data_IF_480087006608
#
_entry.id   IF_480087006608
#
_cell.length_a   1.000
_cell.length_b   1.000
_cell.length_c   1.000
_cell.angle_alpha   90.00
_cell.angle_beta   90.00
_cell.angle_gamma   90.00
#
_symmetry.space_group_name_H-M   'P 1'
#
loop_
_entity.id
_entity.type
_entity.pdbx_description
1 polymer ?
#
# COMPACT_ATOMS: atom_id res chain seq x y z
N UNK A 1 0.41 -5.09 50.32
CA UNK A 1 -1.07 -4.49 50.24
C UNK A 1 -2.13 -4.17 51.32
N UNK A 2 -3.03 -2.92 51.22
CA UNK A 2 -3.63 -2.58 52.56
C UNK A 2 -4.41 -3.13 52.61
N UNK A 3 -5.32 -3.19 53.95
CA UNK A 3 -6.27 -3.68 54.67
C UNK A 3 -7.40 -3.32 53.66
N UNK A 4 -7.65 -2.21 53.57
CA UNK A 4 -9.14 -1.62 52.70
C UNK A 4 -9.04 -2.38 50.66
N UNK A 5 -7.92 -2.72 50.33
CA UNK A 5 -7.79 -3.33 49.07
C UNK A 5 -8.44 -4.90 49.27
N UNK A 6 -7.89 -5.57 50.68
CA UNK A 6 -8.04 -6.50 50.99
C UNK A 6 -9.58 -7.05 51.15
N UNK A 7 -10.09 -5.83 52.05
CA UNK A 7 -11.94 -6.22 52.17
C UNK A 7 -12.59 -5.68 50.84
N UNK A 8 -11.72 -4.84 49.63
CA UNK A 8 -12.93 -4.43 48.71
C UNK A 8 -12.66 -5.39 47.72
N UNK A 9 -11.67 -6.48 47.50
CA UNK A 9 -11.38 -7.74 46.91
C UNK A 9 -12.16 -9.26 47.55
N UNK A 10 -12.44 -8.74 48.99
CA UNK A 10 -12.92 -9.70 49.12
C UNK A 10 -14.84 -9.31 49.15
N UNK A 11 -15.30 -8.44 48.99
CA UNK A 11 -16.64 -8.22 48.43
C UNK A 11 -16.83 -8.26 47.42
N UNK A 12 -15.95 -7.82 46.08
CA UNK A 12 -16.08 -8.37 44.85
C UNK A 12 -16.30 -9.52 44.88
N UNK A 13 -15.51 -10.67 45.35
CA UNK A 13 -15.36 -12.17 45.21
C UNK A 13 -16.57 -12.66 45.62
N UNK A 14 -17.08 -12.59 46.57
CA UNK A 14 -18.44 -12.53 47.35
C UNK A 14 -19.45 -12.33 46.31
N UNK A 15 -19.85 -11.09 45.86
CA UNK A 15 -20.71 -10.38 45.16
C UNK A 15 -20.87 -11.26 43.80
N UNK A 16 -19.68 -11.81 43.20
CA UNK A 16 -19.27 -12.66 42.01
C UNK A 16 -19.72 -14.01 41.99
N UNK A 17 -19.98 -14.32 43.48
CA UNK A 17 -20.32 -16.21 43.79
C UNK A 17 -18.71 -16.46 43.63
N UNK A 18 -17.82 -15.97 43.39
CA UNK A 18 -16.23 -17.33 43.33
C UNK A 18 -16.19 -18.02 44.85
N UNK A 19 -15.68 -18.97 44.56
CA UNK A 19 -15.39 -19.91 45.97
C UNK A 19 -14.04 -19.30 46.05
N UNK A 20 -13.83 -19.29 47.50
CA UNK A 20 -12.90 -19.07 48.33
C UNK A 20 -11.72 -20.23 48.28
N UNK A 21 -10.17 -20.68 47.51
CA UNK A 21 -9.40 -21.68 47.68
C UNK A 21 -8.16 -20.82 48.72
N UNK A 22 -7.54 -22.01 49.30
CA UNK A 22 -6.85 -21.48 50.63
C UNK A 22 -5.45 -20.75 50.43
N UNK A 23 -5.34 -20.46 49.26
CA UNK A 23 -4.28 -19.28 48.58
C UNK A 23 -4.98 -17.96 48.91
N UNK A 24 -4.64 -17.03 49.78
CA UNK A 24 -5.01 -15.93 50.39
C UNK A 24 -4.80 -14.70 49.34
N UNK A 25 -3.41 -15.45 48.70
CA UNK A 25 -2.94 -14.05 47.90
C UNK A 25 -3.44 -14.33 46.29
N UNK A 26 -3.92 -15.68 46.32
CA UNK A 26 -4.47 -16.25 44.95
C UNK A 26 -6.31 -15.01 44.83
N UNK A 27 -7.03 -15.41 46.19
CA UNK A 27 -8.15 -14.91 46.33
C UNK A 27 -8.48 -13.10 46.20
N UNK A 28 -7.20 -12.73 46.42
CA UNK A 28 -6.73 -11.59 46.37
C UNK A 28 -6.58 -11.03 44.87
N UNK A 29 -5.97 -11.68 44.23
CA UNK A 29 -5.32 -11.80 42.90
C UNK A 29 -6.43 -11.51 42.00
N UNK A 30 -7.08 -12.67 42.27
CA UNK A 30 -8.13 -13.52 40.77
C UNK A 30 -9.34 -12.18 40.20
N UNK A 31 -9.61 -11.46 41.06
CA UNK A 31 -10.30 -10.69 40.84
C UNK A 31 -9.85 -9.68 39.48
N UNK A 32 -9.23 -9.22 40.09
CA UNK A 32 -7.63 -8.22 39.07
C UNK A 32 -7.09 -8.96 37.81
N UNK A 33 -6.60 -10.52 37.91
CA UNK A 33 -6.21 -11.12 36.96
C UNK A 33 -7.46 -11.63 36.12
N UNK A 34 -8.83 -12.16 36.41
CA UNK A 34 -9.15 -12.46 35.50
C UNK A 34 -10.17 -11.18 34.74
N UNK A 35 -9.58 -10.22 34.97
CA UNK A 35 -10.45 -8.99 33.67
C UNK A 35 -11.65 -8.65 34.18
N UNK A 36 -12.28 -8.42 35.08
CA UNK A 36 -13.29 -7.41 35.05
C UNK A 36 -13.18 -6.44 33.70
N UNK A 37 -14.45 -6.95 32.37
CA UNK A 37 -14.48 -6.46 31.43
C UNK A 37 -14.75 -4.92 31.73
N UNK A 38 -13.70 -4.03 32.09
CA UNK A 38 -13.99 -2.69 31.68
C UNK A 38 -14.84 -2.39 30.11
N UNK A 39 -15.45 -1.86 29.79
CA UNK A 39 -16.13 -1.54 28.63
C UNK A 39 -15.78 -0.82 28.37
N UNK A 40 -14.12 -0.05 27.87
CA UNK A 40 -14.11 0.88 27.65
C UNK A 40 -13.96 0.87 25.73
N UNK A 41 -13.48 1.80 25.06
CA UNK A 41 -13.39 2.44 23.74
C UNK A 41 -12.44 1.39 23.29
N UNK A 42 -12.29 0.32 22.48
CA UNK A 42 -11.12 -0.29 21.97
C UNK A 42 -10.13 1.19 21.49
N UNK A 43 -8.37 0.79 22.17
CA UNK A 43 -7.44 1.21 21.51
C UNK A 43 -7.61 1.26 19.72
N UNK A 44 -7.83 2.79 19.00
CA UNK A 44 -8.16 3.25 17.52
C UNK A 44 -6.82 2.41 17.25
N UNK A 45 -5.96 2.09 17.47
CA UNK A 45 -4.27 1.85 16.72
C UNK A 45 -4.54 0.16 16.33
N UNK A 46 -4.77 -0.07 15.47
CA UNK A 46 -5.13 -1.53 14.74
C UNK A 46 -3.56 -2.89 15.16
N UNK A 47 -2.33 -1.48 15.30
CA UNK A 47 -1.27 -2.59 15.37
C UNK A 47 -1.27 -3.32 17.04
N UNK A 48 -2.33 -3.04 17.84
CA UNK A 48 -2.09 -3.51 19.07
C UNK A 48 -2.46 -4.84 18.89
N UNK A 49 -1.38 -5.37 18.65
CA UNK A 49 -1.79 -7.19 18.99
C UNK A 49 -2.79 -8.19 20.22
N UNK A 50 -2.27 -7.25 21.47
CA UNK A 50 -2.77 -7.38 22.46
C UNK A 50 -3.43 -6.02 23.49
N UNK A 51 -4.05 -6.21 23.91
CA UNK A 51 -4.80 -5.04 25.04
C UNK A 51 -3.75 -6.11 26.60
N UNK A 52 -2.40 -5.16 27.09
CA UNK A 52 -2.00 -5.56 28.35
C UNK A 52 -2.56 -4.51 29.50
N UNK A 53 -2.93 -4.97 30.36
CA UNK A 53 -3.45 -4.77 31.83
C UNK A 53 -1.97 -3.84 31.95
N UNK A 54 -2.60 -2.79 32.48
CA UNK A 54 -1.41 -1.86 32.87
C UNK A 54 -2.00 -1.00 34.49
N UNK A 55 -1.35 -1.75 35.60
CA UNK A 55 -2.00 -0.96 36.75
C UNK A 55 -3.90 -1.24 37.22
N UNK A 56 -4.14 -0.48 38.13
CA UNK A 56 -5.13 -0.43 38.53
C UNK A 56 -6.37 0.09 37.54
N UNK A 57 -6.86 -0.52 36.73
CA UNK A 57 -7.65 0.07 35.88
C UNK A 57 -7.27 1.49 34.61
N UNK A 58 -6.34 0.79 33.82
CA UNK A 58 -5.22 0.86 32.65
C UNK A 58 -5.17 0.06 31.80
N UNK A 59 -5.22 0.02 30.52
CA UNK A 59 -4.74 -1.03 29.45
C UNK A 59 -4.36 -0.23 28.31
N UNK A 60 -3.27 -0.66 28.12
CA UNK A 60 -1.90 -0.59 27.34
C UNK A 60 -2.41 -1.20 26.23
N UNK A 61 -2.32 -0.82 25.11
CA UNK A 61 -1.73 -1.77 23.61
C UNK A 61 -0.30 -2.08 24.17
N UNK A 62 0.30 -3.31 23.48
CA UNK A 62 1.49 -3.64 23.43
C UNK A 62 2.88 -2.71 23.24
N UNK A 63 2.41 -1.74 21.80
CA UNK A 63 3.59 -0.64 21.67
C UNK A 63 3.32 0.55 22.71
N UNK A 64 2.16 0.81 23.49
CA UNK A 64 2.20 1.79 24.63
C UNK A 64 2.67 1.64 25.55
N UNK A 65 3.19 0.01 25.70
CA UNK A 65 3.53 -0.68 27.13
C UNK A 65 4.88 -0.83 27.07
N UNK A 66 5.30 -0.94 25.98
CA UNK A 66 6.80 -1.36 25.67
C UNK A 66 7.40 0.08 25.71
N UNK A 67 6.55 1.63 25.34
CA UNK A 67 7.05 2.99 25.09
C UNK A 67 7.39 3.59 26.64
N UNK A 68 6.08 3.62 26.80
CA UNK A 68 5.86 3.60 28.47
C UNK A 68 6.90 3.18 29.58
N UNK A 69 7.16 1.91 29.30
CA UNK A 69 8.49 1.11 30.14
C UNK A 69 9.59 1.14 30.08
N UNK A 70 10.15 1.60 28.33
CA UNK A 70 11.24 2.29 28.27
C UNK A 70 11.75 3.77 27.94
N UNK A 71 10.69 4.41 28.23
CA UNK A 71 10.34 6.32 28.39
C UNK A 71 10.29 6.38 29.42
N UNK A 72 9.58 5.80 30.16
CA UNK A 72 8.71 6.43 31.61
C UNK A 72 7.56 7.45 30.99
N UNK A 73 7.15 7.22 30.09
CA UNK A 73 6.10 7.93 29.78
C UNK A 73 5.06 7.59 28.73
N UNK A 74 3.92 7.82 28.49
CA UNK A 74 3.39 7.32 27.11
C UNK A 74 3.86 8.14 26.07
N UNK A 75 3.53 7.73 24.34
CA UNK A 75 3.86 8.39 22.94
C UNK A 75 2.89 9.31 22.94
N UNK A 76 3.53 10.35 22.45
CA UNK A 76 2.87 11.36 22.05
C UNK A 76 2.27 11.08 20.68
N UNK A 77 1.28 11.45 19.83
CA UNK A 77 0.79 11.48 18.76
C UNK A 77 1.72 11.52 17.59
N UNK A 78 2.66 12.11 17.52
CA UNK A 78 3.62 12.48 16.51
C UNK A 78 4.32 10.93 17.04
N UNK A 79 4.71 10.35 18.07
CA UNK A 79 5.68 9.25 18.57
C UNK A 79 5.07 8.36 17.90
N UNK A 80 3.35 7.97 18.28
CA UNK A 80 2.39 6.76 18.01
C UNK A 80 2.04 7.23 16.29
N UNK A 81 2.52 7.88 15.48
CA UNK A 81 2.53 7.91 14.48
C UNK A 81 3.74 7.31 13.79
N UNK A 82 5.30 7.52 14.38
CA UNK A 82 6.22 6.99 14.19
C UNK A 82 6.41 5.65 13.74
N UNK A 83 5.46 5.12 15.47
CA UNK A 83 5.35 3.62 15.35
C UNK A 83 4.41 2.60 14.45
N UNK A 84 3.24 3.45 13.90
CA UNK A 84 2.93 2.63 12.76
C UNK A 84 3.86 2.14 11.53
N UNK A 85 2.90 1.11 11.18
CA UNK A 85 3.44 0.76 9.95
C UNK A 85 2.60 1.15 8.64
N UNK A 86 3.28 1.48 7.67
CA UNK A 86 3.13 2.62 6.30
C UNK A 86 1.41 2.24 5.87
N UNK A 87 1.11 0.51 5.70
CA UNK A 87 -0.12 0.15 5.92
C UNK A 87 -1.37 0.75 6.71
N UNK A 88 -0.84 0.79 7.84
CA UNK A 88 -1.69 1.81 8.92
C UNK A 88 -2.13 3.01 8.61
N UNK A 89 -0.47 3.81 8.45
CA UNK A 89 -0.92 5.20 7.98
C UNK A 89 -1.72 5.31 6.82
N UNK A 90 -1.83 4.68 6.35
CA UNK A 90 -2.42 4.67 4.66
C UNK A 90 -3.78 4.32 5.15
N UNK A 91 -4.12 3.47 6.13
CA UNK A 91 -5.98 2.98 6.26
C UNK A 91 -6.22 4.09 7.33
N UNK A 92 -5.77 4.82 8.04
CA UNK A 92 -5.76 6.11 8.65
C UNK A 92 -6.15 7.07 7.90
N UNK A 93 -5.01 7.26 6.84
CA UNK A 93 -5.62 8.40 6.00
C UNK A 93 -7.06 8.43 5.10
N UNK A 94 -6.92 7.39 4.97
CA UNK A 94 -8.05 7.04 3.56
C UNK A 94 -9.63 6.77 4.30
N UNK A 95 -10.02 6.41 5.98
CA UNK A 95 -10.79 6.40 7.12
C UNK A 95 -10.93 7.76 7.31
N UNK A 96 -9.62 8.83 7.55
CA UNK A 96 -10.28 10.39 7.43
C UNK A 96 -10.80 10.90 6.43
N UNK A 97 -10.42 10.48 5.37
CA UNK A 97 -9.97 11.25 3.62
C UNK A 97 -12.02 10.73 3.24
N UNK A 98 -12.28 9.49 3.65
CA UNK A 98 -14.02 9.20 3.34
C UNK A 98 -13.79 7.68 1.98
N UNK A 99 -15.36 7.51 1.45
CA UNK A 99 -14.67 6.61 0.37
C UNK A 99 -14.50 6.73 -0.92
N UNK A 100 -14.58 7.96 -1.71
CA UNK A 100 -13.86 8.34 -2.44
C UNK A 100 -13.03 9.59 -2.35
N UNK A 101 -11.72 9.43 -1.91
CA UNK A 101 -11.12 10.75 -1.28
C UNK A 101 -10.46 10.75 -2.98
N UNK A 102 -9.99 12.25 -2.98
CA UNK A 102 -9.46 12.69 -4.09
C UNK A 102 -7.99 12.26 -3.73
N UNK A 103 -7.20 12.61 -5.31
CA UNK A 103 -5.96 12.85 -4.99
C UNK A 103 -5.30 14.36 -4.44
N UNK A 104 -4.61 13.91 -3.08
CA UNK A 104 -3.85 15.31 -2.75
C UNK A 104 -3.20 16.52 -3.71
N UNK A 105 -2.50 15.73 -4.93
CA UNK A 105 -1.98 17.01 -5.57
C UNK A 105 -3.02 16.99 -6.62
N UNK A 106 -3.24 16.30 -7.81
CA UNK A 106 -4.29 16.59 -9.09
C UNK A 106 -5.71 16.65 -8.52
N UNK A 107 -5.96 16.71 -7.81
CA UNK A 107 -7.96 16.68 -6.74
C UNK A 107 -8.49 15.26 -8.07
N UNK A 108 -7.70 14.26 -8.46
CA UNK A 108 -8.70 13.36 -9.33
C UNK A 108 -9.46 12.20 -8.45
N UNK A 109 -10.76 12.54 -8.54
CA UNK A 109 -11.41 11.12 -7.48
C UNK A 109 -10.93 9.60 -7.82
N UNK A 110 -10.59 9.24 -6.43
CA UNK A 110 -10.40 7.72 -6.26
C UNK A 110 -11.45 6.46 -7.05
N UNK A 111 -12.33 6.95 -7.40
CA UNK A 111 -13.48 5.97 -8.45
C UNK A 111 -13.18 6.31 -9.73
N UNK A 112 -12.06 7.45 -10.27
CA UNK A 112 -11.57 7.12 -12.02
C UNK A 112 -10.22 6.12 -11.83
N UNK A 113 -10.09 5.27 -11.04
CA UNK A 113 -8.59 4.62 -11.27
C UNK A 113 -8.98 3.34 -10.69
N UNK A 114 -8.62 2.13 -11.58
CA UNK A 114 -8.69 0.71 -11.13
C UNK A 114 -7.90 0.39 -9.97
N UNK A 115 -7.03 1.59 -9.59
CA UNK A 115 -6.07 1.04 -8.47
C UNK A 115 -6.29 2.22 -7.20
N UNK A 116 -6.68 1.88 -6.44
CA UNK A 116 -6.82 2.89 -4.71
C UNK A 116 -5.80 3.91 -4.67
N UNK A 117 -5.98 5.25 -4.07
CA UNK A 117 -4.85 5.97 -4.30
C UNK A 117 -3.87 5.81 -3.01
N UNK A 118 -2.45 5.77 -3.14
CA UNK A 118 -1.64 5.27 -2.21
C UNK A 118 -0.55 6.62 -1.46
N UNK A 119 0.13 6.04 -0.47
CA UNK A 119 0.31 7.12 0.38
C UNK A 119 1.95 7.11 -0.11
N UNK A 120 3.14 8.08 -0.43
CA UNK A 120 4.32 8.64 -0.07
C UNK A 120 5.41 9.20 0.74
N UNK A 121 6.25 8.50 1.13
CA UNK A 121 6.83 9.10 2.25
C UNK A 121 7.06 10.39 2.40
N UNK A 122 7.32 11.18 0.92
CA UNK A 122 7.84 12.22 0.60
C UNK A 122 6.43 13.03 1.03
N UNK A 123 5.16 12.63 1.25
CA UNK A 123 3.68 13.07 1.48
C UNK A 123 2.98 12.62 2.24
N UNK A 124 3.22 12.71 3.67
CA UNK A 124 2.85 11.44 4.82
C UNK A 124 1.35 12.10 4.52
N UNK A 125 0.55 11.42 4.71
CA UNK A 125 -1.07 11.81 5.29
C UNK A 125 -1.68 12.58 3.88
N UNK A 126 -1.11 12.37 2.62
CA UNK A 126 -1.57 12.88 1.84
C UNK A 126 -2.01 11.59 0.50
N UNK A 127 -2.70 11.34 0.72
CA UNK A 127 -3.71 10.18 -0.54
C UNK A 127 -2.70 10.81 -1.66
N UNK A 128 -2.46 9.93 -2.65
CA UNK A 128 -2.06 10.47 -4.48
C UNK A 128 -2.24 9.49 -5.30
N UNK A 129 -2.62 9.84 -6.19
CA UNK A 129 -2.76 8.78 -7.60
C UNK A 129 -1.70 8.62 -8.15
N UNK A 130 -1.52 7.39 -8.62
CA UNK A 130 -0.24 6.51 -9.36
C UNK A 130 0.78 7.44 -9.94
N UNK A 131 0.17 8.26 -10.63
CA UNK A 131 1.20 9.66 -11.36
C UNK A 131 1.39 10.54 -10.98
N UNK A 132 0.69 10.80 -9.52
CA UNK A 132 1.34 11.67 -8.54
C UNK A 132 2.55 11.00 -7.78
N UNK A 133 2.18 9.86 -7.47
CA UNK A 133 3.37 9.06 -7.10
C UNK A 133 4.17 9.19 -7.91
N UNK A 134 4.24 8.63 -8.95
CA UNK A 134 5.41 8.43 -10.08
C UNK A 134 6.12 10.02 -10.11
N UNK A 135 5.48 11.03 -10.44
CA UNK A 135 5.98 12.70 -10.26
C UNK A 135 6.84 12.89 -8.78
N UNK A 136 6.33 12.99 -8.03
CA UNK A 136 6.94 12.93 -6.59
C UNK A 136 7.89 12.06 -6.50
N UNK A 137 8.16 10.32 -7.34
CA UNK A 137 9.18 9.70 -7.23
C UNK A 137 10.59 10.44 -7.77
N UNK A 138 9.82 11.06 -9.17
CA UNK A 138 10.85 11.29 -10.15
C UNK A 138 11.48 12.18 -10.33
N UNK A 139 10.54 13.11 -9.54
CA UNK A 139 11.23 14.58 -9.35
C UNK A 139 11.55 15.30 -8.00
N UNK A 140 10.99 14.35 -6.75
CA UNK A 140 11.03 14.74 -5.36
C UNK A 140 10.04 15.85 -5.27
N UNK A 141 8.96 16.40 -6.48
CA UNK A 141 7.93 17.56 -5.91
C UNK A 141 6.38 17.35 -6.74
N UNK A 142 5.62 17.76 -6.37
CA UNK A 142 4.01 17.78 -6.82
C UNK A 142 4.10 18.42 -8.35
N UNK A 143 2.88 17.79 -8.65
CA UNK A 143 2.84 18.77 -10.03
C UNK A 143 2.98 20.34 -9.83
N UNK A 144 3.10 21.21 -11.00
CA UNK A 144 2.70 22.98 -10.88
C UNK A 144 0.59 22.59 -11.03
N UNK A 145 0.27 23.83 -11.15
CA UNK A 145 -1.63 24.50 -11.61
C UNK A 145 -1.34 23.36 -12.99
N UNK A 146 -0.40 24.23 -13.83
CA UNK A 146 -0.12 23.70 -15.61
C UNK A 146 -0.68 22.48 -15.52
N UNK A 147 0.60 21.89 -15.04
CA UNK A 147 0.58 20.00 -15.28
C UNK A 147 -0.52 19.40 -14.53
N UNK A 148 -1.52 19.63 -13.77
CA UNK A 148 -1.90 19.08 -13.31
C UNK A 148 -3.70 19.34 -13.88
N UNK A 149 -3.67 20.87 -14.50
CA UNK A 149 -4.65 21.21 -15.69
C UNK A 149 -4.74 20.15 -16.41
N UNK A 150 -3.39 20.17 -17.05
CA UNK A 150 -3.17 18.86 -18.45
C UNK A 150 -3.52 17.13 -18.11
N UNK A 151 -3.29 17.06 -16.73
CA UNK A 151 -3.67 15.80 -16.12
C UNK A 151 -4.83 15.88 -16.18
N UNK A 152 -5.45 16.64 -15.73
CA UNK A 152 -7.03 16.26 -15.28
C UNK A 152 -7.66 16.60 -16.84
N UNK A 153 -7.19 17.62 -17.76
CA UNK A 153 -8.07 17.28 -19.16
C UNK A 153 -7.72 15.61 -19.77
N UNK A 154 -6.19 14.80 -19.95
CA UNK A 154 -6.36 14.04 -20.05
C UNK A 154 -7.35 13.40 -20.01
N UNK A 155 -7.46 13.26 -18.49
CA UNK A 155 -8.46 12.04 -17.94
C UNK A 155 -9.72 12.04 -18.02
N UNK A 156 -10.33 13.67 -18.43
CA UNK A 156 -11.45 13.80 -19.22
C UNK A 156 -11.83 13.53 -20.54
N UNK A 157 -10.97 13.52 -21.49
CA UNK A 157 -10.64 12.94 -22.40
C UNK A 157 -10.88 11.32 -22.67
N UNK A 158 -10.02 11.15 -21.47
CA UNK A 158 -10.14 9.38 -21.68
C UNK A 158 -11.72 9.05 -20.89
N UNK A 159 -12.36 9.60 -20.29
CA UNK A 159 -13.62 9.81 -19.38
C UNK A 159 -14.64 9.94 -21.20
N UNK A 160 -14.65 10.83 -21.46
CA UNK A 160 -15.30 10.74 -22.72
C UNK A 160 -15.59 9.58 -23.76
N UNK A 161 -14.13 9.71 -24.25
CA UNK A 161 -13.64 8.25 -24.70
C UNK A 161 -14.64 6.43 -24.68
N UNK A 162 -14.92 6.75 -23.40
CA UNK A 162 -15.66 5.74 -22.59
C UNK A 162 -17.04 5.58 -23.52
N UNK A 163 -18.17 6.87 -23.16
CA UNK A 163 -19.33 6.88 -23.34
C UNK A 163 -19.39 7.35 -24.97
N UNK A 164 -18.50 7.95 -25.76
CA UNK A 164 -18.74 8.63 -27.00
C UNK A 164 -17.49 8.79 -27.92
N UNK A 165 -18.00 8.75 -28.94
CA UNK A 165 -17.10 9.06 -30.51
C UNK A 165 -16.42 10.58 -30.03
N UNK A 166 -14.92 10.35 -29.71
CA UNK A 166 -14.42 11.27 -29.97
C UNK A 166 -13.61 12.41 -31.04
N UNK A 167 -14.11 13.43 -31.22
CA UNK A 167 -13.57 13.59 -32.81
C UNK A 167 -12.62 15.25 -32.53
N UNK A 168 -11.59 15.01 -33.57
CA UNK A 168 -10.25 16.46 -33.65
C UNK A 168 -11.02 17.56 -33.20
N UNK A 169 -10.26 18.20 -32.27
CA UNK A 169 -10.78 19.66 -32.61
C UNK A 169 -11.14 20.50 -33.78
N UNK A 170 -9.83 20.43 -34.51
CA UNK A 170 -8.92 20.92 -35.67
C UNK A 170 -10.11 20.46 -36.41
N UNK A 171 -10.10 19.41 -36.99
CA UNK A 171 -10.43 18.54 -38.61
C UNK A 171 -11.81 18.08 -38.29
N UNK A 172 -12.34 17.58 -37.24
CA UNK A 172 -13.68 16.85 -37.22
C UNK A 172 -13.39 15.67 -37.26
N UNK A 173 -12.70 14.75 -37.61
CA UNK A 173 -11.46 13.35 -37.54
C UNK A 173 -12.42 12.68 -36.85
N UNK A 174 -12.80 11.64 -36.62
CA UNK A 174 -13.02 10.54 -35.54
C UNK A 174 -11.63 9.88 -35.23
N UNK A 175 -11.49 9.88 -33.80
CA UNK A 175 -10.40 9.21 -33.38
C UNK A 175 -9.92 7.99 -33.93
N UNK A 176 -9.23 7.42 -34.49
CA UNK A 176 -9.01 6.44 -35.13
C UNK A 176 -8.77 5.10 -33.69
N UNK A 177 -9.77 3.88 -33.44
CA UNK A 177 -10.15 3.38 -32.38
C UNK A 177 -8.91 2.41 -31.62
N UNK A 178 -7.61 2.07 -31.63
CA UNK A 178 -7.00 1.06 -31.25
C UNK A 178 -5.62 1.53 -30.83
N UNK A 179 -4.66 2.52 -32.09
CA UNK A 179 -3.43 2.91 -31.53
C UNK A 179 -3.14 4.02 -30.37
N UNK A 180 -4.12 4.93 -30.71
CA UNK A 180 -3.97 6.06 -29.71
C UNK A 180 -4.66 5.73 -28.31
N UNK A 181 -5.38 4.47 -27.98
CA UNK A 181 -6.16 4.28 -26.13
C UNK A 181 -4.92 3.72 -25.62
N UNK A 182 -3.61 3.23 -26.25
CA UNK A 182 -2.71 2.68 -25.65
C UNK A 182 -1.37 2.90 -25.00
N UNK A 183 -1.35 4.25 -25.67
CA UNK A 183 -0.82 5.57 -25.07
C UNK A 183 -1.13 6.12 -24.28
N UNK A 184 -2.32 6.41 -24.51
CA UNK A 184 -3.10 7.81 -23.05
C UNK A 184 -3.12 6.95 -21.87
N UNK A 185 -3.11 5.29 -21.98
CA UNK A 185 -3.62 4.43 -20.83
C UNK A 185 -2.42 4.37 -20.02
N UNK A 186 -1.04 4.12 -21.06
CA UNK A 186 0.24 3.92 -20.04
C UNK A 186 0.53 5.06 -19.45
N UNK A 187 0.16 6.59 -20.11
CA UNK A 187 0.04 7.65 -19.42
C UNK A 187 -0.26 8.00 -17.97
N UNK A 188 -1.13 7.43 -17.80
CA UNK A 188 -3.06 7.72 -16.89
C UNK A 188 -2.44 6.62 -15.94
N UNK A 189 -1.55 5.27 -15.99
CA UNK A 189 -1.08 4.55 -15.04
C UNK A 189 0.12 4.53 -14.22
N UNK A 190 0.85 5.59 -15.00
CA UNK A 190 2.50 5.68 -14.55
C UNK A 190 3.33 4.72 -14.91
N UNK A 191 2.05 3.35 -16.09
CA UNK A 191 3.35 2.08 -16.24
C UNK A 191 3.91 3.12 -17.79
N UNK A 192 5.06 3.58 -17.63
CA UNK A 192 6.11 3.77 -18.67
C UNK A 192 6.21 2.70 -19.27
N UNK A 193 6.04 2.04 -20.68
CA UNK A 193 6.46 0.85 -21.09
C UNK A 193 7.30 -0.19 -20.31
N UNK A 194 7.04 -1.42 -20.10
CA UNK A 194 7.75 -2.62 -19.58
C UNK A 194 9.32 -2.42 -20.11
N UNK A 195 9.80 -1.54 -21.22
CA UNK A 195 10.71 -1.19 -22.11
C UNK A 195 11.40 -0.72 -20.89
N UNK A 196 11.06 0.65 -20.05
CA UNK A 196 11.87 1.39 -19.50
C UNK A 196 11.92 0.90 -18.15
N UNK A 197 11.25 0.28 -17.66
CA UNK A 197 11.62 -0.93 -16.29
C UNK A 197 12.37 -1.48 -16.95
N UNK A 198 12.70 -2.09 -18.39
CA UNK A 198 13.45 -3.09 -18.30
C UNK A 198 14.90 -2.15 -18.71
N UNK A 199 14.86 -1.18 -19.31
CA UNK A 199 16.16 -0.03 -19.91
C UNK A 199 16.39 0.18 -18.26
N UNK A 200 15.75 0.67 -17.25
CA UNK A 200 16.35 0.99 -15.75
C UNK A 200 17.29 0.02 -15.41
N UNK A 201 16.78 -1.07 -15.55
CA UNK A 201 17.97 -2.39 -15.09
C UNK A 201 19.05 -2.98 -15.35
N UNK A 202 19.15 -2.43 -16.43
CA UNK A 202 20.19 -2.05 -17.76
C UNK A 202 21.65 -1.83 -16.35
N UNK A 203 21.42 -0.85 -15.95
CA UNK A 203 22.82 -0.19 -15.45
C UNK A 203 22.79 -1.37 -13.95
N UNK A 204 21.73 -2.01 -13.43
CA UNK A 204 21.58 -2.43 -12.15
C UNK A 204 22.40 -3.86 -12.69
N UNK A 205 22.58 -4.43 -13.85
CA UNK A 205 22.77 -5.53 -14.20
C UNK A 205 24.34 -5.37 -15.09
N UNK A 206 24.77 -4.14 -14.66
CA UNK A 206 26.17 -4.02 -15.05
C UNK A 206 27.03 -3.74 -14.11
N UNK A 207 26.32 -3.20 -13.04
CA UNK A 207 27.20 -3.22 -11.29
C UNK A 207 27.04 -4.55 -10.81
N UNK A 208 25.91 -5.59 -11.34
CA UNK A 208 26.31 -7.38 -10.74
C UNK A 208 27.20 -7.73 -11.88
N UNK A 209 27.61 -7.50 -12.84
CA UNK A 209 28.63 -7.80 -13.93
C UNK A 209 29.66 -7.34 -13.60
N UNK A 210 30.08 -6.73 -13.36
CA UNK A 210 31.30 -5.81 -12.56
C UNK A 210 31.43 -6.47 -11.18
N UNK A 211 30.83 -6.81 -10.47
CA UNK A 211 30.80 -7.53 -8.88
C UNK A 211 31.29 -8.81 -8.88
N UNK A 212 30.67 -9.54 -9.99
CA UNK A 212 31.40 -10.41 -10.25
C UNK A 212 32.58 -11.10 -10.91
N UNK A 213 33.02 -9.96 -11.66
CA UNK A 213 34.43 -9.84 -12.59
C UNK A 213 35.85 -9.18 -11.14
N UNK A 214 35.04 -8.21 -10.95
CA UNK A 214 35.84 -7.91 -9.67
C UNK A 214 35.90 -9.45 -8.29
N UNK A 215 35.19 -10.27 -8.27
CA UNK A 215 35.62 -11.37 -7.45
C UNK A 215 35.75 -13.19 -7.82
N UNK A 216 36.58 -12.90 -9.02
CA UNK A 216 37.01 -13.87 -10.24
C UNK A 216 36.01 -15.18 -9.61
N UNK A 217 34.68 -15.01 -9.40
CA UNK A 217 33.70 -15.94 -9.42
C UNK A 217 33.76 -16.93 -10.38
N UNK A 218 33.82 -17.95 -10.62
CA UNK A 218 34.18 -19.21 -11.64
C UNK A 218 33.22 -19.26 -12.57
N UNK A 219 33.28 -18.24 -13.42
CA UNK A 219 32.71 -18.50 -15.13
C UNK A 219 31.44 -19.82 -15.24
N UNK A 220 31.43 -20.88 -14.65
CA UNK A 220 30.42 -21.84 -14.47
C UNK A 220 29.41 -21.45 -13.95
N UNK A 221 29.27 -20.61 -12.47
CA UNK A 221 28.47 -20.20 -12.10
C UNK A 221 27.58 -19.20 -12.73
N UNK A 222 28.43 -17.72 -13.38
CA UNK A 222 27.91 -17.29 -14.02
C UNK A 222 27.29 -17.68 -15.12
N UNK A 223 27.11 -18.46 -16.21
CA UNK A 223 26.71 -19.11 -17.24
C UNK A 223 25.46 -20.09 -17.01
N UNK A 224 25.36 -20.90 -15.96
CA UNK A 224 24.19 -21.43 -15.40
C UNK A 224 23.49 -20.35 -14.72
N UNK A 225 23.37 -19.35 -14.32
CA UNK A 225 22.41 -18.43 -14.04
C UNK A 225 21.76 -17.30 -14.86
N UNK A 226 23.01 -16.62 -15.75
CA UNK A 226 22.59 -16.02 -16.77
C UNK A 226 21.85 -17.07 -17.94
N UNK A 227 22.01 -17.83 -18.06
CA UNK A 227 21.33 -19.16 -18.88
C UNK A 227 19.91 -19.15 -18.42
N UNK A 228 19.76 -19.67 -17.16
CA UNK A 228 18.41 -19.21 -16.66
C UNK A 228 17.57 -17.79 -16.91
N UNK A 229 18.28 -16.54 -16.20
CA UNK A 229 17.86 -15.25 -16.59
C UNK A 229 16.94 -15.22 -18.39
N UNK A 230 18.05 -15.26 -19.12
CA UNK A 230 17.82 -15.26 -20.69
C UNK A 230 16.95 -16.62 -20.90
N UNK A 231 16.67 -17.47 -20.51
CA UNK A 231 15.44 -18.39 -20.66
C UNK A 231 14.22 -17.78 -20.33
N UNK A 232 14.03 -17.31 -19.20
CA UNK A 232 13.08 -17.18 -18.07
C UNK A 232 12.88 -15.41 -18.95
N UNK A 233 13.73 -14.54 -19.19
CA UNK A 233 13.24 -13.17 -19.94
C UNK A 233 13.24 -13.77 -21.30
N UNK A 234 13.51 -14.23 -21.65
CA UNK A 234 13.63 -15.16 -23.30
C UNK A 234 11.66 -15.29 -23.50
N UNK A 235 11.33 -16.51 -22.59
CA UNK A 235 10.00 -17.19 -22.95
C UNK A 235 8.65 -16.14 -22.21
N UNK A 236 9.50 -15.11 -21.27
CA UNK A 236 8.46 -14.12 -20.96
C UNK A 236 8.15 -13.24 -22.42
N UNK A 237 9.49 -12.91 -22.90
CA UNK A 237 9.00 -11.61 -24.44
C UNK A 237 8.82 -12.86 -25.50
N UNK A 238 9.30 -14.36 -25.10
CA UNK A 238 8.15 -15.05 -26.69
C UNK A 238 6.53 -15.06 -26.32
N UNK A 239 6.52 -14.91 -24.65
CA UNK A 239 5.09 -15.49 -24.41
C UNK A 239 4.23 -14.41 -24.57
N UNK A 240 4.66 -13.00 -24.81
CA UNK A 240 4.22 -11.72 -24.93
C UNK A 240 3.88 -11.41 -26.09
N UNK A 241 5.03 -11.88 -26.52
CA UNK A 241 5.22 -11.52 -28.38
C UNK A 241 4.45 -12.42 -29.78
N UNK A 242 4.69 -13.58 -28.74
CA UNK A 242 3.88 -14.71 -29.29
C UNK A 242 2.22 -14.68 -29.39
N UNK A 243 1.69 -14.76 -28.34
CA UNK A 243 0.28 -14.51 -28.22
C UNK A 243 -0.20 -12.90 -28.99
N UNK A 244 0.57 -12.14 -29.04
CA UNK A 244 0.37 -11.03 -30.01
C UNK A 244 0.44 -11.27 -31.65
N UNK A 245 1.68 -12.12 -31.45
CA UNK A 245 1.77 -12.73 -33.22
C UNK A 245 0.15 -13.37 -33.70
N UNK A 246 -0.11 -14.45 -32.83
CA UNK A 246 -1.43 -15.17 -33.15
C UNK A 246 -2.33 -14.51 -33.19
N UNK A 247 -3.00 -13.57 -32.39
CA UNK A 247 -3.97 -12.60 -32.31
C UNK A 247 -3.82 -11.98 -33.86
N UNK A 248 -2.82 -11.51 -34.12
CA UNK A 248 -3.02 -10.83 -35.70
C UNK A 248 -2.70 -11.75 -36.85
N UNK A 249 -2.38 -13.24 -36.75
CA UNK A 249 -2.54 -13.96 -37.56
C UNK A 249 -3.94 -13.92 -38.16
N UNK A 250 -4.38 -14.54 -36.72
CA UNK A 250 -5.74 -15.05 -37.10
C UNK A 250 -6.84 -14.04 -37.70
N UNK A 251 -6.52 -12.95 -37.24
CA UNK A 251 -7.10 -11.55 -37.86
C UNK A 251 -6.74 -11.55 -39.67
N UNK A 252 -5.73 -11.57 -40.02
CA UNK A 252 -5.25 -11.65 -41.72
C UNK A 252 -5.88 -12.74 -41.96
N UNK A 253 -6.50 -14.00 -41.23
CA UNK A 253 -6.87 -15.10 -42.20
C UNK A 253 -8.42 -14.53 -42.72
N UNK A 254 -9.36 -14.08 -41.04
CA UNK A 254 -10.56 -13.79 -41.19
C UNK A 254 -10.59 -12.80 -42.04
N UNK A 255 -9.68 -12.16 -42.99
CA UNK A 255 -9.98 -10.98 -43.53
C UNK A 255 -9.35 -11.19 -45.02
N UNK A 256 -9.29 -12.32 -45.54
CA UNK A 256 -8.47 -12.65 -47.05
C UNK A 256 -9.21 -13.88 -47.07
N UNK A 257 -10.05 -14.22 -46.49
CA UNK A 257 -11.33 -15.51 -46.94
C UNK A 257 -12.33 -15.08 -46.60
N UNK A 258 -13.38 -14.23 -47.72
CA UNK A 258 -14.72 -14.66 -47.21
C UNK A 258 -15.49 -15.91 -47.22
N UNK A 259 -16.74 -15.91 -46.70
CA UNK A 259 -17.47 -17.50 -46.46
C UNK A 259 -17.59 -18.49 -47.59
#
# INVERSE_FOLDING_TARGET
MNVECHEFMESLRIDADIPQVQWTGLNAAWPAVQGFRMDRAPCKNKACSGKVPHAVGFVFCYICTTFEATQGRLPTNTEISRLMSEGQKLDAARAKAGPNPPCGDCGRRQDFFPVKHLMHRLAPGVLLCGACIMQLKSHGVMHTEEEKAKLVGVSALISRRRTEEVHCDNCAVPESSQLTWQHTYNAEVGQSDFFLTLVAMLPFLGEVMQYYADHQVELEFITKYLGVIVVVFGLAVVGVVGLRATVWVVRIVATVMPP
#
